data_IF_671663133249
#
_entry.id   IF_671663133249
#
_cell.length_a   1.000
_cell.length_b   1.000
_cell.length_c   1.000
_cell.angle_alpha   90.00
_cell.angle_beta   90.00
_cell.angle_gamma   90.00
#
_symmetry.space_group_name_H-M   'P 1'
#
loop_
_entity.id
_entity.type
_entity.pdbx_description
1 polymer ?
#
# COMPACT_ATOMS: atom_id res chain seq x y z
N UNK A 1 -8.09 -8.99 16.11
CA UNK A 1 -6.89 -9.16 15.76
C UNK A 1 -6.82 -8.21 14.06
N UNK A 2 -5.98 -7.43 13.90
CA UNK A 2 -5.50 -7.01 12.69
C UNK A 2 -6.21 -7.60 11.23
N UNK A 3 -6.63 -8.02 10.52
CA UNK A 3 -7.08 -8.55 9.55
C UNK A 3 -6.53 -7.88 8.77
N UNK A 4 -5.20 -8.60 8.17
CA UNK A 4 -3.77 -8.51 7.49
C UNK A 4 -4.08 -8.63 6.42
N UNK A 5 -4.28 -7.64 5.44
CA UNK A 5 -4.92 -7.73 3.50
C UNK A 5 -3.24 -8.14 2.87
N UNK A 6 -3.64 -9.36 2.78
CA UNK A 6 -2.42 -10.15 2.32
C UNK A 6 -2.95 -10.00 0.57
N UNK A 7 -3.45 -9.05 -0.06
CA UNK A 7 -3.35 -8.85 -1.47
C UNK A 7 -2.75 -7.63 -1.78
N UNK A 8 -2.51 -6.91 -0.94
CA UNK A 8 -1.48 -5.90 -1.07
C UNK A 8 0.54 -6.23 -0.81
N UNK A 9 0.95 -6.05 -2.32
CA UNK A 9 2.24 -6.49 -2.54
C UNK A 9 3.60 -5.19 -2.59
N UNK A 10 2.83 -4.50 -2.97
CA UNK A 10 3.49 -2.91 -3.84
C UNK A 10 2.84 -1.98 -3.56
N UNK A 11 3.59 -1.14 -3.17
CA UNK A 11 3.05 0.76 -3.12
C UNK A 11 3.46 1.36 -4.48
N UNK A 12 2.69 1.50 -5.42
CA UNK A 12 2.90 2.90 -6.29
C UNK A 12 3.35 3.91 -5.39
N UNK A 13 3.87 4.47 -5.79
CA UNK A 13 4.01 6.01 -6.11
C UNK A 13 4.31 7.05 -7.34
N UNK A 14 3.43 8.31 -7.22
CA UNK A 14 3.30 8.82 -8.87
C UNK A 14 3.34 10.06 -8.45
N UNK A 15 3.53 11.24 -9.01
CA UNK A 15 2.84 13.09 -9.24
C UNK A 15 1.21 12.61 -9.24
N UNK A 16 0.60 12.08 -9.46
CA UNK A 16 -0.88 11.32 -9.60
C UNK A 16 -1.13 10.54 -8.33
N UNK A 17 -0.59 10.41 -7.27
CA UNK A 17 -1.14 10.21 -6.09
C UNK A 17 0.23 8.36 -5.66
N UNK A 18 -0.63 7.99 -4.56
CA UNK A 18 -0.50 6.84 -4.06
C UNK A 18 -0.95 5.54 -4.61
N UNK A 19 -0.80 4.58 -5.34
CA UNK A 19 -1.64 3.30 -5.08
C UNK A 19 -1.08 2.02 -4.95
N UNK A 20 -2.01 1.20 -4.00
CA UNK A 20 -2.08 -0.03 -2.97
C UNK A 20 -2.29 -1.09 -4.60
N UNK A 21 -1.13 -2.01 -4.60
CA UNK A 21 -1.09 -2.78 -5.64
C UNK A 21 -0.86 -4.54 -5.56
N UNK A 22 -1.39 -5.37 -6.08
CA UNK A 22 -1.56 -6.06 -5.76
C UNK A 22 -1.12 -7.15 -7.44
N UNK A 23 0.47 -7.66 -6.58
CA UNK A 23 1.02 -9.03 -8.06
C UNK A 23 0.69 -9.86 -7.85
N UNK A 24 0.22 -10.35 -9.24
CA UNK A 24 -0.22 -11.54 -9.37
C UNK A 24 1.05 -12.48 -10.22
N UNK A 25 1.91 -13.49 -9.73
CA UNK A 25 3.04 -14.04 -10.43
C UNK A 25 2.16 -15.33 -10.74
N UNK A 26 1.99 -16.27 -12.17
CA UNK A 26 2.15 -17.41 -12.14
C UNK A 26 4.14 -18.06 -13.19
N UNK A 27 3.77 -19.04 -13.49
CA UNK A 27 4.68 -19.23 -13.81
C UNK A 27 5.17 -18.79 -15.44
N UNK A 28 3.58 -18.36 -16.14
CA UNK A 28 3.54 -17.84 -17.81
C UNK A 28 3.14 -15.89 -17.77
N UNK A 29 2.78 -15.55 -16.43
CA UNK A 29 2.08 -14.42 -16.62
C UNK A 29 2.45 -13.63 -15.00
N UNK A 30 2.90 -12.04 -15.31
CA UNK A 30 2.70 -11.45 -14.45
C UNK A 30 1.94 -10.01 -14.15
N UNK A 31 1.68 -10.12 -13.58
CA UNK A 31 0.13 -8.97 -13.49
C UNK A 31 0.05 -8.28 -12.64
N UNK A 32 -0.07 -6.92 -12.59
CA UNK A 32 -0.37 -5.64 -11.30
C UNK A 32 -1.60 -5.09 -11.60
N UNK A 33 -2.40 -5.42 -10.32
CA UNK A 33 -3.62 -4.89 -10.22
C UNK A 33 -3.83 -3.96 -8.66
N UNK A 34 -4.37 -2.72 -9.53
CA UNK A 34 -3.88 -1.43 -8.25
C UNK A 34 -5.51 -1.92 -7.60
N UNK A 35 -5.63 -2.04 -6.51
CA UNK A 35 -6.15 -2.52 -5.37
C UNK A 35 -7.14 -0.87 -5.16
N UNK A 36 -6.43 0.28 -4.98
CA UNK A 36 -6.52 1.46 -3.99
C UNK A 36 -5.94 2.30 -4.78
N UNK A 37 -6.59 3.23 -4.94
CA UNK A 37 -5.25 4.53 -5.31
C UNK A 37 -6.19 5.84 -4.46
N UNK A 38 -5.18 6.70 -3.83
CA UNK A 38 -5.35 7.73 -2.76
C UNK A 38 -4.68 8.78 -3.63
N UNK A 39 -5.12 10.58 -3.53
CA UNK A 39 -4.77 11.13 -3.91
C UNK A 39 -3.69 11.93 -3.16
N UNK A 40 -2.36 12.90 -3.41
CA UNK A 40 -1.36 12.89 -2.34
C UNK A 40 -2.25 13.85 -1.20
N UNK A 41 -2.97 15.31 -1.85
CA UNK A 41 -3.53 15.75 -0.56
C UNK A 41 -4.58 15.42 0.48
N UNK A 42 -5.33 14.33 0.42
CA UNK A 42 -5.71 13.00 0.89
C UNK A 42 -5.05 12.52 1.99
N UNK A 43 -3.75 12.60 1.48
CA UNK A 43 -2.82 11.97 2.82
C UNK A 43 -2.55 12.77 4.15
N UNK A 44 -3.02 12.48 5.06
CA UNK A 44 -3.10 13.24 6.46
C UNK A 44 -1.80 13.12 7.01
N UNK A 45 -1.00 11.98 6.93
CA UNK A 45 -0.15 11.69 7.79
C UNK A 45 0.77 10.28 7.25
N UNK A 46 1.91 10.08 7.19
CA UNK A 46 2.71 9.40 7.06
C UNK A 46 3.92 8.89 8.06
N UNK A 47 4.17 7.93 8.73
CA UNK A 47 5.18 7.66 10.06
C UNK A 47 5.17 6.37 9.33
N UNK A 48 6.71 6.61 10.37
CA UNK A 48 6.82 4.95 10.66
C UNK A 48 7.11 4.37 12.06
N UNK A 49 6.43 3.51 12.33
CA UNK A 49 5.27 2.93 13.59
C UNK A 49 6.42 2.25 13.90
N UNK A 50 7.37 0.97 13.14
CA UNK A 50 7.96 0.02 13.92
C UNK A 50 9.33 0.19 12.51
N UNK A 51 10.36 -0.50 12.91
CA UNK A 51 11.11 -1.04 11.65
C UNK A 51 10.55 -1.64 10.73
N UNK A 52 11.16 -1.05 9.72
CA UNK A 52 9.90 -1.59 8.29
C UNK A 52 8.91 -1.84 8.04
N UNK A 53 8.07 -0.70 8.58
CA UNK A 53 6.56 -0.69 8.27
C UNK A 53 6.49 0.72 8.05
N UNK A 54 5.37 1.01 6.91
CA UNK A 54 4.88 2.45 6.76
C UNK A 54 3.59 2.58 7.32
N UNK A 55 3.24 3.41 7.97
CA UNK A 55 1.44 3.86 8.35
C UNK A 55 1.30 5.04 7.50
N UNK A 56 0.09 5.15 6.96
CA UNK A 56 -0.36 6.32 6.35
C UNK A 56 -1.64 6.30 6.48
N UNK A 57 -1.97 7.91 6.80
CA UNK A 57 -3.50 8.20 7.72
C UNK A 57 -3.92 9.20 6.26
N UNK A 58 -5.60 8.64 5.75
CA UNK A 58 -6.42 8.93 5.36
C UNK A 58 -7.69 9.30 5.85
N UNK A 59 -8.52 9.75 5.21
CA UNK A 59 -10.03 10.22 6.10
C UNK A 59 -10.74 9.21 6.31
N UNK A 60 -10.98 8.55 7.46
CA UNK A 60 -11.27 7.23 7.41
C UNK A 60 -10.75 5.83 7.76
N UNK A 61 -9.37 6.08 7.38
CA UNK A 61 -8.91 4.85 7.31
C UNK A 61 -7.23 4.66 7.54
N UNK A 62 -6.50 4.11 8.05
CA UNK A 62 -5.12 3.89 8.21
C UNK A 62 -4.89 2.50 7.84
N UNK A 63 -3.91 3.16 7.49
CA UNK A 63 -2.83 1.80 5.90
C UNK A 63 -2.16 1.59 6.66
N UNK A 64 -1.56 0.34 7.29
CA UNK A 64 -0.23 -0.14 7.93
C UNK A 64 0.71 -0.93 6.80
N UNK A 65 1.68 -0.80 6.15
CA UNK A 65 2.23 -1.66 4.99
C UNK A 65 3.66 -1.97 5.52
N UNK A 66 3.91 -3.13 5.79
CA UNK A 66 4.98 -3.84 6.44
C UNK A 66 5.61 -4.22 4.99
N UNK A 67 7.05 -3.90 4.94
CA UNK A 67 8.48 -4.39 4.05
C UNK A 67 8.93 -5.89 4.67
N UNK A 68 8.93 -6.51 3.71
CA UNK A 68 10.33 -7.38 4.34
C UNK A 68 11.73 -6.92 4.04
N UNK A 69 12.44 -7.31 4.89
CA UNK A 69 14.06 -6.90 4.71
C UNK A 69 14.17 -7.83 3.83
#
# INVERSE_FOLDING_TARGET
>A
MPKYNDNVQMLGISHSGVRLIKRTRTSTTDTLQVIETFLLEEILHVSNVRVHTIDIRIPGKRITLHSHR
#
